data_IF_441174271149
#
_entry.id   IF_441174271149
#
_cell.length_a   1.000
_cell.length_b   1.000
_cell.length_c   1.000
_cell.angle_alpha   90.00
_cell.angle_beta   90.00
_cell.angle_gamma   90.00
#
_symmetry.space_group_name_H-M   'P 1'
#
loop_
_entity.id
_entity.type
_entity.pdbx_description
1 polymer ?
#
# COMPACT_ATOMS: atom_id res chain seq x y z
N UNK A 1 -22.83 26.16 41.23
CA UNK A 1 -21.37 27.00 40.41
C UNK A 1 -21.21 25.67 39.64
N UNK A 2 -21.99 25.80 38.25
CA UNK A 2 -21.77 24.64 37.37
C UNK A 2 -19.76 25.13 36.95
N UNK A 3 -19.03 23.86 37.23
CA UNK A 3 -17.44 23.87 36.34
C UNK A 3 -17.86 23.21 35.38
N UNK A 4 -17.27 24.64 34.66
CA UNK A 4 -17.44 24.46 33.38
C UNK A 4 -16.51 23.07 32.54
N UNK A 5 -16.98 22.21 32.24
CA UNK A 5 -16.06 21.23 31.51
C UNK A 5 -14.42 21.54 31.01
N UNK A 6 -13.26 22.31 31.53
CA UNK A 6 -12.30 22.58 30.60
C UNK A 6 -11.15 21.48 29.88
N UNK A 7 -11.93 20.45 30.14
CA UNK A 7 -11.40 19.37 29.34
C UNK A 7 -11.47 19.97 27.69
N UNK A 8 -10.26 19.67 26.46
CA UNK A 8 -10.61 20.06 25.44
C UNK A 8 -11.37 18.60 24.94
N UNK A 9 -11.82 18.77 23.82
CA UNK A 9 -12.17 17.58 22.84
C UNK A 9 -11.85 16.59 23.00
N UNK A 10 -10.09 16.57 22.54
CA UNK A 10 -9.27 15.19 22.93
C UNK A 10 -9.48 14.33 23.90
N UNK A 11 -9.56 15.11 25.10
CA UNK A 11 -9.72 15.08 26.50
C UNK A 11 -10.75 14.28 26.64
N UNK A 12 -11.67 14.76 26.77
CA UNK A 12 -13.13 14.38 26.70
C UNK A 12 -13.27 13.00 26.28
N UNK A 13 -12.81 12.58 24.96
CA UNK A 13 -13.38 11.49 23.60
C UNK A 13 -11.84 10.67 23.79
N UNK A 14 -10.80 10.61 24.57
CA UNK A 14 -9.89 10.49 24.66
C UNK A 14 -9.73 8.76 24.52
N UNK A 15 -10.78 7.90 24.95
CA UNK A 15 -10.89 6.33 24.79
C UNK A 15 -10.99 6.39 23.78
N UNK A 16 -12.23 6.62 23.05
CA UNK A 16 -12.94 6.52 21.30
C UNK A 16 -11.90 6.89 20.52
N UNK A 17 -11.10 8.22 21.14
CA UNK A 17 -10.11 8.97 19.75
C UNK A 17 -8.77 7.49 19.52
N UNK A 18 -8.47 7.33 20.49
CA UNK A 18 -7.49 5.85 20.85
C UNK A 18 -7.27 4.89 20.29
N UNK A 19 -8.62 4.24 20.48
CA UNK A 19 -9.75 3.33 19.66
C UNK A 19 -9.82 3.23 18.14
N UNK A 20 -10.17 4.56 17.74
CA UNK A 20 -10.00 4.41 16.55
C UNK A 20 -9.24 4.85 15.80
N UNK A 21 -8.09 5.13 16.33
CA UNK A 21 -6.41 5.39 16.29
C UNK A 21 -5.77 4.14 15.74
N UNK A 22 -6.33 2.73 16.76
CA UNK A 22 -5.51 1.44 16.77
C UNK A 22 -6.64 0.72 15.39
N UNK A 23 -7.44 1.30 15.15
CA UNK A 23 -8.05 0.54 14.55
C UNK A 23 -7.92 1.11 13.11
N UNK A 24 -7.85 1.99 13.09
CA UNK A 24 -6.98 3.01 11.29
C UNK A 24 -6.29 2.01 11.13
N UNK A 25 -5.35 1.99 12.23
CA UNK A 25 -3.96 1.59 11.43
C UNK A 25 -4.04 0.02 11.35
N UNK A 26 -5.01 -1.14 11.33
CA UNK A 26 -5.21 -2.31 11.33
C UNK A 26 -5.75 -2.54 10.12
N UNK A 27 -6.77 -1.80 10.34
CA UNK A 27 -8.00 -2.31 9.74
C UNK A 27 -7.80 -1.83 7.49
N UNK A 28 -7.87 -0.76 7.69
CA UNK A 28 -7.49 0.26 6.72
C UNK A 28 -6.18 0.40 6.01
N UNK A 29 -4.97 0.97 7.01
CA UNK A 29 -3.67 0.79 6.80
C UNK A 29 -3.00 -0.07 6.71
N UNK A 30 -2.80 -1.13 7.96
CA UNK A 30 -2.74 -2.31 7.71
C UNK A 30 -2.94 -3.63 6.39
N UNK A 31 -4.26 -3.34 6.36
CA UNK A 31 -4.42 -4.22 5.03
C UNK A 31 -3.73 -3.43 3.48
N UNK A 32 -4.23 -2.60 3.52
CA UNK A 32 -3.48 -1.90 2.62
C UNK A 32 -1.98 -1.56 2.36
N UNK A 33 -0.91 -1.74 3.41
CA UNK A 33 -0.02 -2.35 3.17
C UNK A 33 0.38 -3.42 2.71
N UNK A 34 -0.51 -4.30 3.40
CA UNK A 34 -0.19 -5.96 2.68
C UNK A 34 -0.27 -6.02 1.26
N UNK A 35 -1.14 -5.47 1.05
CA UNK A 35 -2.13 -5.38 -0.42
C UNK A 35 -0.83 -4.54 -1.44
N UNK A 36 -0.59 -3.63 -0.94
CA UNK A 36 0.27 -2.68 -1.43
C UNK A 36 1.92 -3.36 -2.02
N UNK A 37 2.32 -3.97 -0.65
CA UNK A 37 3.42 -5.13 -0.74
C UNK A 37 3.22 -6.23 -1.53
N UNK A 38 1.98 -7.02 -1.61
CA UNK A 38 2.09 -7.78 -2.41
C UNK A 38 1.98 -7.30 -3.79
N UNK A 39 1.23 -6.40 -4.53
CA UNK A 39 1.10 -6.19 -5.45
C UNK A 39 2.43 -5.55 -6.36
N UNK A 40 3.29 -4.57 -5.29
CA UNK A 40 4.53 -4.52 -5.99
C UNK A 40 5.51 -5.46 -5.71
N UNK A 41 5.51 -6.55 -5.21
CA UNK A 41 6.19 -8.04 -5.27
C UNK A 41 5.79 -8.64 -6.60
N UNK A 42 4.64 -8.78 -7.29
CA UNK A 42 4.71 -8.81 -9.06
C UNK A 42 5.43 -8.62 -9.48
N UNK A 43 6.39 -7.42 -9.32
CA UNK A 43 7.84 -7.03 -10.28
C UNK A 43 8.61 -8.28 -10.25
N UNK A 44 8.53 -8.81 -9.37
CA UNK A 44 9.76 -10.41 -8.96
C UNK A 44 8.92 -11.09 -10.46
N UNK A 45 8.21 -11.68 -10.92
CA UNK A 45 7.43 -12.15 -11.96
C UNK A 45 7.60 -11.17 -13.48
N UNK A 46 8.12 -10.54 -13.46
CA UNK A 46 8.54 -9.67 -14.38
C UNK A 46 7.63 -8.38 -14.74
N UNK A 47 8.45 -7.06 -15.53
CA UNK A 47 7.33 -6.22 -16.00
C UNK A 47 5.92 -6.13 -16.53
N UNK A 48 5.95 -6.90 -17.25
CA UNK A 48 4.77 -7.72 -17.80
C UNK A 48 3.60 -7.90 -16.80
N UNK A 49 3.75 -9.03 -15.67
CA UNK A 49 3.47 -9.55 -14.52
C UNK A 49 2.84 -8.04 -13.55
N UNK A 50 3.73 -7.27 -13.45
CA UNK A 50 3.33 -6.06 -12.50
C UNK A 50 2.56 -4.71 -13.49
N UNK A 51 2.64 -4.67 -14.71
CA UNK A 51 1.71 -4.11 -15.57
C UNK A 51 0.33 -4.74 -15.49
N UNK A 52 0.02 -5.75 -15.19
CA UNK A 52 -0.97 -6.61 -15.52
C UNK A 52 -1.89 -6.32 -14.05
N UNK A 53 -0.44 -6.38 -13.04
CA UNK A 53 -1.69 -5.86 -11.35
C UNK A 53 -1.96 -4.45 -11.56
N UNK A 54 -1.03 -3.63 -12.14
CA UNK A 54 -1.43 -2.23 -12.37
C UNK A 54 -2.75 -2.16 -13.01
N UNK A 55 -2.73 -2.29 -13.98
CA UNK A 55 -4.18 -2.67 -15.02
C UNK A 55 -4.96 -3.58 -14.27
N UNK A 56 -4.86 -4.39 -13.80
CA UNK A 56 -6.48 -4.92 -12.80
C UNK A 56 -7.11 -3.71 -11.56
N UNK A 57 -6.30 -2.77 -11.08
CA UNK A 57 -6.63 -1.85 -10.14
C UNK A 57 -6.93 -0.48 -10.99
N UNK A 58 -6.07 -0.27 -12.13
CA UNK A 58 -6.68 1.07 -12.25
C UNK A 58 -8.40 0.92 -13.70
N UNK A 59 -8.57 -0.53 -13.41
CA UNK A 59 -9.84 -1.05 -14.59
C UNK A 59 -10.93 -0.88 -13.61
N UNK A 60 -11.08 -0.15 -12.29
CA UNK A 60 -12.06 0.02 -11.38
C UNK A 60 -12.68 1.11 -12.11
N UNK A 61 -11.36 2.28 -12.75
CA UNK A 61 -11.79 3.56 -12.84
C UNK A 61 -11.86 4.62 -12.54
N UNK A 62 -11.85 5.75 -12.80
CA UNK A 62 -11.04 6.76 -12.39
C UNK A 62 -11.71 7.12 -11.02
N UNK A 63 -13.02 7.57 -10.82
CA UNK A 63 -14.03 7.77 -10.03
C UNK A 63 -14.07 6.70 -8.51
N UNK A 64 -14.15 5.36 -9.05
CA UNK A 64 -14.27 4.17 -8.39
C UNK A 64 -12.88 4.04 -6.97
N UNK A 65 -11.92 4.62 -7.57
CA UNK A 65 -10.76 4.51 -7.43
C UNK A 65 -10.68 5.94 -6.29
N UNK A 66 -10.89 6.99 -6.77
CA UNK A 66 -10.35 8.29 -6.09
C UNK A 66 -11.40 7.64 -5.02
N UNK A 67 -12.69 7.41 -4.93
CA UNK A 67 -13.73 7.11 -3.78
C UNK A 67 -12.61 6.05 -2.65
N UNK A 68 -12.54 4.82 -3.21
CA UNK A 68 -11.69 4.13 -2.39
C UNK A 68 -10.48 4.71 -1.64
N UNK A 69 -9.48 4.86 -2.61
CA UNK A 69 -8.49 5.81 -2.02
C UNK A 69 -8.28 7.21 -0.82
N UNK A 70 -9.45 8.02 -0.60
CA UNK A 70 -9.53 8.53 0.23
C UNK A 70 -10.25 8.06 1.41
N UNK A 71 -11.36 7.33 0.91
CA UNK A 71 -12.43 6.43 1.92
C UNK A 71 -11.42 5.54 2.64
N UNK A 72 -10.24 4.61 2.25
CA UNK A 72 -9.87 3.50 2.53
C UNK A 72 -7.79 3.79 2.84
N UNK A 73 -7.61 4.92 1.89
CA UNK A 73 -6.29 4.94 2.42
C UNK A 73 -5.96 6.25 2.75
N UNK A 74 -6.27 7.25 2.03
CA UNK A 74 -5.64 8.58 2.15
C UNK A 74 -5.97 9.48 3.66
N UNK A 75 -7.27 9.19 4.51
CA UNK A 75 -8.58 9.53 5.11
C UNK A 75 -7.93 8.93 6.42
N UNK A 76 -7.90 7.80 6.45
CA UNK A 76 -7.53 6.74 7.57
C UNK A 76 -5.82 7.48 7.98
N UNK A 77 -4.74 6.88 6.93
CA UNK A 77 -3.71 7.54 6.88
C UNK A 77 -3.55 8.75 7.59
N UNK A 78 -4.27 9.91 7.05
CA UNK A 78 -3.69 10.92 7.74
C UNK A 78 -4.62 10.86 9.14
N UNK A 79 -5.50 10.84 9.60
CA UNK A 79 -6.35 10.65 10.91
C UNK A 79 -5.23 9.52 11.48
N UNK A 80 -4.95 8.45 11.49
CA UNK A 80 -3.89 7.58 12.39
C UNK A 80 -2.57 8.67 12.18
N UNK A 81 -2.16 9.10 11.40
CA UNK A 81 -0.44 10.02 11.45
C UNK A 81 -0.84 10.95 12.19
N UNK A 82 -1.73 11.88 11.80
CA UNK A 82 -1.53 13.28 13.01
C UNK A 82 -1.79 12.56 14.49
N UNK A 83 -3.05 11.61 14.61
CA UNK A 83 -2.89 11.41 16.17
C UNK A 83 -1.70 11.05 16.77
N UNK A 84 -1.56 9.69 15.86
CA UNK A 84 -0.15 9.37 16.02
C UNK A 84 1.08 10.19 16.21
N UNK A 85 0.95 10.90 15.46
CA UNK A 85 1.92 12.52 16.33
C UNK A 85 1.88 13.12 17.48
N UNK A 86 0.59 13.41 17.45
CA UNK A 86 0.27 13.78 19.36
C UNK A 86 0.51 12.65 20.12
N UNK A 87 0.44 11.98 19.89
CA UNK A 87 1.02 10.59 20.89
C UNK A 87 2.72 10.80 21.25
N UNK A 88 3.13 10.69 19.90
CA UNK A 88 4.16 10.71 19.56
C UNK A 88 5.12 11.72 20.54
N UNK A 89 4.50 13.33 20.40
CA UNK A 89 5.05 14.33 21.04
C UNK A 89 4.39 14.22 22.78
N UNK A 90 3.82 13.59 23.02
CA UNK A 90 3.63 13.34 24.93
C UNK A 90 4.29 12.58 25.04
N UNK A 91 5.22 11.19 24.28
CA UNK A 91 5.66 10.18 24.94
C UNK A 91 6.91 10.80 25.42
N UNK A 92 7.41 9.61 26.60
CA UNK A 92 8.32 9.91 27.64
C UNK A 92 9.58 8.49 27.14
N UNK A 93 10.21 8.53 26.67
CA UNK A 93 11.41 6.93 26.55
C UNK A 93 12.61 7.14 27.76
N UNK A 94 12.47 6.11 28.21
CA UNK A 94 13.43 5.72 29.47
C UNK A 94 14.58 4.28 28.72
N UNK A 95 15.24 4.42 27.71
CA UNK A 95 16.21 3.31 27.39
C UNK A 95 17.73 3.27 27.89
N UNK A 96 17.78 4.21 28.68
CA UNK A 96 19.30 4.45 29.17
C UNK A 96 19.07 3.86 30.63
N UNK A 97 18.52 3.98 31.49
CA UNK A 97 18.25 3.48 32.78
C UNK A 97 17.28 1.83 33.03
N UNK A 98 16.13 1.65 32.02
CA UNK A 98 15.27 0.83 31.80
C UNK A 98 15.14 -0.02 30.75
N UNK A 99 16.54 -0.97 30.21
CA UNK A 99 16.76 -1.20 29.03
C UNK A 99 16.06 -2.60 28.32
N UNK A 100 14.53 -2.49 28.97
CA UNK A 100 13.77 -4.15 28.71
C UNK A 100 13.05 -3.93 27.44
N UNK A 101 12.57 -5.17 26.84
CA UNK A 101 12.01 -5.45 25.92
C UNK A 101 10.92 -4.29 25.54
N UNK A 102 9.86 -3.94 26.26
CA UNK A 102 8.90 -3.61 27.04
C UNK A 102 8.90 -1.83 25.96
N UNK A 103 10.07 -1.78 26.77
CA UNK A 103 10.71 -0.19 26.65
C UNK A 103 11.18 -0.44 25.22
N UNK A 104 11.96 -0.85 24.93
CA UNK A 104 12.31 -1.07 23.62
C UNK A 104 11.79 -1.07 22.61
N UNK A 105 10.07 -1.61 22.27
CA UNK A 105 9.53 -1.94 21.94
C UNK A 105 8.75 -0.36 21.80
N UNK A 106 7.98 0.23 22.98
CA UNK A 106 7.73 1.14 23.11
C UNK A 106 8.47 2.42 22.40
N UNK A 107 9.94 2.19 22.61
CA UNK A 107 10.68 3.31 21.42
C UNK A 107 10.67 3.22 20.32
N UNK A 108 10.84 2.03 19.59
CA UNK A 108 10.69 1.36 17.86
C UNK A 108 9.47 2.01 17.56
N UNK A 109 8.12 1.52 18.23
CA UNK A 109 6.89 1.88 17.65
C UNK A 109 6.79 3.81 17.14
N UNK A 110 7.66 4.26 17.86
CA UNK A 110 7.26 5.99 18.02
C UNK A 110 8.28 5.91 16.41
N UNK A 111 9.88 5.61 16.90
CA UNK A 111 10.94 5.78 16.30
C UNK A 111 10.39 5.32 14.72
N UNK A 112 9.91 4.08 14.22
CA UNK A 112 9.28 3.72 13.38
C UNK A 112 7.95 4.68 12.82
N UNK A 113 7.21 4.92 13.76
CA UNK A 113 6.03 5.62 13.32
C UNK A 113 6.38 7.12 12.84
N UNK A 114 7.59 7.65 12.96
CA UNK A 114 7.78 8.82 12.49
C UNK A 114 9.05 8.76 11.29
N UNK A 115 9.47 7.63 11.48
CA UNK A 115 10.43 7.69 9.97
C UNK A 115 8.79 6.70 9.03
N UNK A 116 7.69 6.69 9.51
CA UNK A 116 7.07 5.90 8.58
C UNK A 116 5.90 6.63 8.09
N UNK A 117 6.09 8.31 9.11
CA UNK A 117 5.07 9.23 8.46
C UNK A 117 5.90 10.11 7.17
N UNK A 118 7.27 10.35 7.84
CA UNK A 118 7.75 11.03 6.60
C UNK A 118 8.19 10.54 5.52
N UNK A 119 8.34 8.83 5.22
CA UNK A 119 8.39 8.67 4.21
C UNK A 119 7.47 8.02 3.40
N UNK A 120 6.11 7.51 3.93
CA UNK A 120 4.35 7.79 3.12
C UNK A 120 4.12 9.21 3.08
N UNK A 121 4.68 10.66 3.16
CA UNK A 121 4.96 11.91 2.96
C UNK A 121 5.48 12.23 1.48
N UNK A 122 6.40 11.69 1.71
CA UNK A 122 7.98 11.72 0.35
C UNK A 122 7.25 10.68 -0.43
N UNK A 123 7.33 9.70 -0.09
CA UNK A 123 7.17 8.67 -1.04
C UNK A 123 5.68 8.73 -1.84
N UNK A 124 4.55 9.13 -1.39
CA UNK A 124 3.51 9.58 -1.94
C UNK A 124 3.52 10.85 -3.16
N UNK A 125 4.60 11.91 -2.76
CA UNK A 125 4.43 12.86 -3.58
C UNK A 125 5.47 12.47 -4.24
N UNK A 126 6.59 11.53 -4.17
CA UNK A 126 7.59 10.92 -5.59
C UNK A 126 6.69 10.29 -6.28
N UNK A 127 5.88 9.15 -6.24
CA UNK A 127 5.49 8.43 -7.13
C UNK A 127 3.99 8.98 -7.44
N UNK A 128 3.54 9.97 -6.60
CA UNK A 128 1.88 10.42 -7.18
C UNK A 128 2.01 11.69 -7.05
N UNK A 129 2.87 12.38 -6.82
CA UNK A 129 2.42 13.73 -6.17
C UNK A 129 1.45 14.48 -5.62
N UNK A 130 0.92 13.91 -4.45
CA UNK A 130 -0.17 14.14 -3.65
C UNK A 130 -1.29 14.38 -4.39
N UNK A 131 -1.59 15.59 -5.25
CA UNK A 131 -2.46 15.89 -5.95
C UNK A 131 -2.95 15.51 -7.50
N UNK A 132 -4.04 14.86 -8.34
CA UNK A 132 -3.86 14.74 -9.75
C UNK A 132 -4.41 16.23 -10.30
N UNK A 133 -4.83 17.37 -9.88
CA UNK A 133 -5.08 18.51 -10.94
C UNK A 133 -3.66 18.83 -11.66
N UNK A 134 -4.46 19.37 -12.90
CA UNK A 134 -2.96 19.42 -14.09
C UNK A 134 -2.23 20.24 -13.57
N UNK A 135 -2.74 21.71 -13.56
CA UNK A 135 -1.53 22.66 -12.87
C UNK A 135 -0.89 22.25 -11.94
N UNK A 136 -1.51 21.49 -10.65
CA UNK A 136 -0.49 21.13 -9.89
C UNK A 136 0.70 20.26 -9.95
N UNK A 137 0.55 18.96 -10.58
CA UNK A 137 1.15 17.90 -11.57
C UNK A 137 2.45 18.68 -12.66
N UNK A 138 2.15 19.57 -13.08
CA UNK A 138 2.64 20.08 -13.97
C UNK A 138 3.09 21.48 -13.72
N UNK A 139 2.75 22.22 -12.63
CA UNK A 139 3.35 23.11 -12.18
C UNK A 139 4.18 23.21 -10.74
N UNK A 140 4.23 22.26 -10.24
CA UNK A 140 4.66 22.30 -9.09
C UNK A 140 4.98 20.41 -8.37
N UNK A 141 4.64 19.26 -8.43
CA UNK A 141 4.66 17.76 -8.56
C UNK A 141 6.22 17.49 -9.49
N UNK A 142 5.84 17.71 -10.88
CA UNK A 142 7.06 17.58 -11.74
C UNK A 142 8.79 18.46 -11.46
N UNK A 143 7.99 19.63 -11.21
CA UNK A 143 9.49 20.20 -11.37
C UNK A 143 10.60 19.91 -10.22
N UNK A 144 9.45 18.92 -9.53
CA UNK A 144 10.01 19.16 -7.72
C UNK A 144 10.57 17.88 -7.77
N UNK A 145 10.24 16.36 -8.66
CA UNK A 145 10.61 15.11 -8.99
C UNK A 145 9.54 14.17 -8.73
N UNK A 146 8.19 15.04 -7.87
CA UNK A 146 7.47 14.08 -8.03
C UNK A 146 6.52 13.68 -9.02
N UNK A 147 5.25 12.81 -8.91
CA UNK A 147 4.61 12.33 -9.84
C UNK A 147 5.15 11.62 -10.89
N UNK A 148 5.80 10.56 -10.47
CA UNK A 148 7.16 9.72 -11.23
C UNK A 148 6.91 8.71 -11.62
N UNK A 149 5.32 8.16 -11.05
CA UNK A 149 4.36 6.78 -11.41
C UNK A 149 3.51 7.01 -12.19
N UNK A 150 3.58 6.32 -13.61
CA UNK A 150 2.61 6.53 -14.96
C UNK A 150 2.21 5.22 -14.71
N UNK A 151 0.84 4.80 -14.22
CA UNK A 151 -0.13 3.68 -14.21
C UNK A 151 -0.30 3.01 -15.71
N UNK A 152 -0.42 3.67 -16.67
CA UNK A 152 -0.44 3.03 -18.04
C UNK A 152 1.29 2.30 -18.84
N UNK A 153 2.01 3.14 -17.85
CA UNK A 153 3.80 2.93 -17.89
C UNK A 153 4.39 2.31 -16.82
N UNK A 154 3.66 1.49 -15.85
CA UNK A 154 4.66 0.69 -14.61
C UNK A 154 5.67 0.49 -14.48
N UNK A 155 6.49 0.40 -15.58
CA UNK A 155 8.00 0.64 -16.02
C UNK A 155 8.72 1.58 -15.00
N UNK A 156 7.84 2.56 -15.22
CA UNK A 156 8.49 3.68 -14.57
C UNK A 156 9.06 3.90 -13.03
N UNK A 157 7.83 2.88 -12.48
CA UNK A 157 8.49 2.87 -11.16
C UNK A 157 9.85 2.23 -10.62
N UNK A 158 10.67 1.23 -11.40
CA UNK A 158 11.68 0.50 -11.82
C UNK A 158 12.80 1.57 -12.29
N UNK A 159 12.43 2.27 -13.36
CA UNK A 159 13.14 3.21 -13.96
C UNK A 159 13.46 4.13 -12.84
N UNK A 160 12.38 5.15 -11.92
CA UNK A 160 13.08 6.00 -10.82
C UNK A 160 13.93 5.53 -9.55
N UNK A 161 13.17 4.31 -9.43
CA UNK A 161 14.27 3.60 -8.07
C UNK A 161 15.34 3.11 -8.86
N UNK A 162 15.75 2.76 -9.66
CA UNK A 162 17.18 2.26 -10.46
C UNK A 162 17.93 3.93 -10.65
N UNK A 163 17.47 5.02 -10.82
CA UNK A 163 17.77 6.27 -10.65
C UNK A 163 19.06 6.58 -9.97
N UNK A 164 18.91 5.98 -8.86
CA UNK A 164 19.85 6.31 -7.33
C UNK A 164 20.09 5.32 -6.05
N UNK A 165 20.86 4.29 -5.91
CA UNK A 165 21.14 3.55 -4.82
C UNK A 165 20.39 4.02 -3.56
N UNK A 166 20.56 5.73 -3.36
CA UNK A 166 20.23 6.55 -1.96
C UNK A 166 18.87 6.08 -2.34
N UNK A 167 17.66 6.43 -3.32
CA UNK A 167 16.49 6.02 -3.28
C UNK A 167 15.85 4.80 -2.85
N UNK A 168 16.76 3.56 -3.43
CA UNK A 168 16.49 2.51 -2.98
C UNK A 168 16.82 2.13 -1.42
N UNK A 169 18.10 2.96 -0.83
CA UNK A 169 18.15 2.87 0.63
C UNK A 169 17.10 3.42 1.74
N UNK A 170 16.40 4.82 1.03
CA UNK A 170 15.41 5.13 1.21
C UNK A 170 13.97 5.03 1.46
N UNK A 171 13.69 4.01 0.38
CA UNK A 171 12.72 3.12 0.10
C UNK A 171 13.19 1.72 1.26
N UNK A 172 13.91 1.19 1.28
CA UNK A 172 14.07 -0.07 2.28
C UNK A 172 13.81 0.70 3.73
N UNK A 173 14.73 1.64 4.19
CA UNK A 173 13.97 1.81 5.29
C UNK A 173 12.96 2.52 5.73
N UNK A 174 12.37 2.91 4.82
CA UNK A 174 10.72 3.41 4.76
C UNK A 174 10.04 2.36 4.36
N UNK A 175 10.09 1.29 3.95
CA UNK A 175 9.02 -0.38 4.08
C UNK A 175 9.38 -0.47 5.39
N UNK A 176 10.49 -0.75 5.81
CA UNK A 176 11.10 -2.04 7.32
C UNK A 176 10.21 -1.04 8.37
N UNK A 177 10.49 0.25 8.19
CA UNK A 177 9.82 1.25 9.59
C UNK A 177 8.40 0.63 9.53
N UNK A 178 7.48 0.65 8.22
CA UNK A 178 5.77 0.49 8.30
C UNK A 178 6.19 -0.85 8.55
N UNK A 179 6.31 -1.72 7.82
CA UNK A 179 6.23 -3.12 8.14
C UNK A 179 6.60 -3.61 10.05
N UNK A 180 7.72 -3.07 10.48
CA UNK A 180 7.69 -3.19 12.04
C UNK A 180 6.84 -2.45 12.81
N UNK A 181 6.19 -1.04 12.40
CA UNK A 181 5.47 -0.22 12.72
C UNK A 181 3.98 -1.14 12.77
N UNK A 182 3.64 -2.09 11.93
CA UNK A 182 2.35 -2.42 12.10
C UNK A 182 2.09 -3.77 12.70
N UNK A 183 3.44 -4.59 12.25
CA UNK A 183 3.40 -6.10 13.62
C UNK A 183 3.63 -5.69 14.92
N UNK A 184 4.21 -4.85 15.21
CA UNK A 184 4.18 -4.50 16.68
C UNK A 184 2.99 -3.32 17.28
N UNK A 185 2.59 -2.59 16.20
CA UNK A 185 1.24 -2.22 16.15
C UNK A 185 0.10 -2.99 16.76
N UNK A 186 0.18 -4.46 15.91
CA UNK A 186 -0.91 -5.47 15.93
C UNK A 186 -0.62 -6.15 17.58
N UNK A 187 0.64 -6.51 17.68
CA UNK A 187 0.77 -6.87 19.03
C UNK A 187 0.62 -5.94 20.25
N UNK A 188 0.51 -4.58 20.03
CA UNK A 188 -0.17 -3.47 21.19
C UNK A 188 -1.21 -3.55 21.03
N UNK A 189 -2.32 -3.24 19.83
CA UNK A 189 -3.64 -3.41 19.77
C UNK A 189 -4.30 -4.53 20.46
N UNK A 190 -3.74 -5.90 20.15
CA UNK A 190 -4.66 -7.12 21.09
C UNK A 190 -3.81 -6.90 22.48
N UNK A 191 -3.39 -5.99 22.97
CA UNK A 191 -3.46 -6.50 24.38
C UNK A 191 -4.31 -4.73 24.96
N UNK A 192 -4.50 -3.45 23.97
CA UNK A 192 -5.75 -2.57 23.92
C UNK A 192 -6.80 -2.73 24.22
N UNK A 193 -7.20 -4.24 23.02
CA UNK A 193 -8.56 -4.78 22.08
C UNK A 193 -8.83 -5.89 22.96
N UNK A 194 -7.95 -6.37 24.33
CA UNK A 194 -8.17 -7.89 25.32
C UNK A 194 -8.22 -9.04 24.17
N UNK A 195 -7.18 -8.76 23.67
CA UNK A 195 -7.45 -9.87 22.37
C UNK A 195 -6.23 -10.86 23.03
N UNK A 196 -5.40 -10.42 23.80
CA UNK A 196 -4.39 -10.88 24.83
C UNK A 196 -4.00 -10.63 25.69
N UNK A 197 -4.96 -11.25 27.30
CA UNK A 197 -5.42 -10.71 28.17
C UNK A 197 -4.16 -11.02 29.31
N UNK A 198 -3.62 -11.95 29.42
CA UNK A 198 -2.70 -12.58 30.05
C UNK A 198 -1.58 -12.37 29.93
N UNK A 199 -0.24 -12.29 30.94
CA UNK A 199 1.23 -12.02 30.55
C UNK A 199 1.70 -13.20 29.32
N UNK A 200 0.81 -14.47 29.73
CA UNK A 200 1.38 -15.59 28.97
C UNK A 200 1.28 -15.34 27.33
N UNK A 201 -0.24 -14.75 27.21
CA UNK A 201 -0.71 -14.43 25.75
C UNK A 201 -0.06 -13.39 25.15
N UNK A 202 0.25 -12.68 25.98
CA UNK A 202 1.02 -11.65 24.98
C UNK A 202 2.43 -12.04 24.99
N UNK A 203 3.08 -12.68 25.54
CA UNK A 203 4.74 -13.23 25.19
C UNK A 203 4.30 -14.61 23.97
N UNK A 204 3.14 -14.78 23.57
CA UNK A 204 2.61 -15.78 23.09
C UNK A 204 2.48 -15.29 21.04
N UNK A 205 1.46 -13.89 21.84
CA UNK A 205 1.62 -13.34 20.80
C UNK A 205 2.64 -12.54 19.50
N UNK A 206 4.31 -12.63 20.74
CA UNK A 206 5.05 -12.14 19.90
C UNK A 206 5.29 -13.13 18.65
N UNK A 207 4.95 -14.39 18.73
CA UNK A 207 5.37 -15.39 17.43
C UNK A 207 4.29 -15.03 16.17
N UNK A 208 3.04 -15.29 16.36
CA UNK A 208 2.73 -14.28 15.35
C UNK A 208 2.59 -13.18 14.34
N UNK A 209 2.81 -12.30 15.74
CA UNK A 209 3.25 -10.92 15.21
C UNK A 209 4.54 -10.69 14.59
N UNK A 210 5.36 -11.54 15.14
CA UNK A 210 6.68 -11.83 14.39
C UNK A 210 6.68 -12.21 13.21
N UNK A 211 6.48 -13.45 13.21
CA UNK A 211 5.99 -14.23 11.67
C UNK A 211 5.64 -13.44 10.63
N UNK A 212 4.23 -12.62 10.89
CA UNK A 212 3.59 -11.54 10.09
C UNK A 212 4.37 -10.59 9.34
N UNK A 213 5.28 -10.03 10.43
CA UNK A 213 5.97 -9.26 10.14
C UNK A 213 7.29 -9.33 9.38
N UNK A 214 7.41 -10.55 9.46
CA UNK A 214 8.84 -11.14 8.69
C UNK A 214 8.28 -11.30 7.27
N UNK A 215 7.20 -11.61 7.16
CA UNK A 215 6.25 -12.13 5.80
C UNK A 215 6.63 -10.87 5.01
N UNK A 216 5.74 -9.80 5.64
CA UNK A 216 5.40 -8.91 5.15
C UNK A 216 6.99 -8.25 4.64
N UNK A 217 7.91 -8.18 5.41
CA UNK A 217 8.97 -7.70 4.98
C UNK A 217 10.01 -8.60 4.13
N UNK A 218 9.87 -9.47 4.01
CA UNK A 218 10.62 -10.70 3.01
C UNK A 218 9.88 -10.23 1.55
N UNK A 219 8.61 -9.75 1.56
CA UNK A 219 7.62 -9.53 0.36
C UNK A 219 8.07 -8.25 0.35
N UNK A 220 8.21 -7.26 0.99
CA UNK A 220 8.60 -5.73 0.76
C UNK A 220 9.82 -5.67 0.05
N UNK A 221 10.79 -6.39 0.76
CA UNK A 221 12.05 -6.03 0.63
C UNK A 221 12.30 -7.21 -1.37
N UNK A 222 11.82 -8.04 -1.60
CA UNK A 222 11.38 -8.39 -2.44
C UNK A 222 11.10 -7.72 -3.92
N UNK A 223 10.05 -6.99 -3.47
CA UNK A 223 9.61 -5.88 -4.32
C UNK A 223 10.35 -4.86 -4.62
N UNK A 224 11.12 -4.53 -3.56
CA UNK A 224 12.21 -3.56 -4.13
C UNK A 224 13.39 -4.09 -4.34
N UNK A 225 13.81 -5.36 -4.62
CA UNK A 225 14.92 -5.87 -5.20
C UNK A 225 14.15 -6.07 -6.55
N UNK A 226 13.68 -6.14 -6.69
CA UNK A 226 12.63 -7.02 -8.05
C UNK A 226 12.88 -5.64 -8.68
N UNK A 227 12.30 -4.19 -7.90
CA UNK A 227 12.27 -3.30 -9.13
C UNK A 227 13.71 -2.73 -9.41
N UNK A 228 14.67 -3.04 -8.39
CA UNK A 228 16.28 -2.94 -8.93
C UNK A 228 16.86 -3.32 -9.98
N UNK A 229 16.25 -4.52 -10.36
CA UNK A 229 16.70 -6.08 -10.92
C UNK A 229 15.79 -5.54 -12.51
N UNK A 230 15.16 -5.47 -12.72
CA UNK A 230 14.20 -5.29 -13.57
C UNK A 230 14.41 -4.46 -14.91
N UNK A 231 14.21 -5.56 -16.21
CA UNK A 231 15.08 -4.87 -17.23
C UNK A 231 13.59 -3.78 -17.85
N UNK A 232 14.16 -2.70 -17.99
CA UNK A 232 13.55 -1.42 -18.14
C UNK A 232 13.62 -1.00 -19.69
N UNK A 233 14.28 -1.81 -20.17
CA UNK A 233 14.85 -1.44 -21.58
C UNK A 233 13.77 -2.13 -22.64
N UNK A 234 13.29 -3.18 -22.03
CA UNK A 234 12.32 -4.15 -23.10
C UNK A 234 10.94 -3.55 -23.34
N UNK A 235 10.68 -2.22 -22.96
CA UNK A 235 9.16 -1.20 -22.86
C UNK A 235 9.49 0.05 -23.82
N UNK A 236 9.04 0.13 -25.28
CA UNK A 236 9.08 1.11 -25.95
C UNK A 236 8.61 2.26 -25.52
N UNK A 237 9.55 3.43 -25.27
CA UNK A 237 9.42 4.86 -24.84
C UNK A 237 7.98 4.98 -25.74
N UNK A 238 6.73 5.53 -25.59
CA UNK A 238 6.02 6.05 -26.29
C UNK A 238 5.32 5.54 -26.96
N UNK A 239 4.87 4.10 -26.79
CA UNK A 239 4.00 3.54 -27.97
C UNK A 239 2.58 3.62 -27.27
N UNK A 240 1.84 4.43 -27.87
CA UNK A 240 0.29 4.39 -28.21
C UNK A 240 0.13 2.47 -28.00
N UNK A 241 -0.85 1.89 -26.89
CA UNK A 241 -1.31 0.38 -26.92
C UNK A 241 -2.04 0.59 -28.10
N UNK A 242 -1.37 -0.74 -28.71
CA UNK A 242 -2.42 -1.36 -29.74
C UNK A 242 -4.14 -1.59 -29.17
N UNK A 243 -4.91 -0.85 -29.43
CA UNK A 243 -6.31 -1.17 -29.49
C UNK A 243 -6.41 -2.59 -29.32
N UNK A 244 -6.79 -2.57 -28.30
CA UNK A 244 -7.02 -4.61 -28.50
C UNK A 244 -8.32 -4.87 -29.70
N UNK A 245 -7.56 -5.97 -30.52
CA UNK A 245 -8.08 -6.55 -31.54
C UNK A 245 -8.86 -6.84 -30.79
N UNK A 246 -10.29 -6.43 -31.29
CA UNK A 246 -11.47 -7.47 -30.93
C UNK A 246 -11.54 -8.10 -32.17
N UNK A 247 -10.68 -9.30 -31.80
CA UNK A 247 -10.68 -10.49 -32.21
C UNK A 247 -12.24 -10.69 -32.62
N UNK A 248 -13.19 -10.23 -33.75
CA UNK A 248 -14.46 -11.27 -33.62
C UNK A 248 -14.54 -12.62 -33.92
N UNK A 249 -14.75 -13.56 -32.94
CA UNK A 249 -14.94 -14.73 -33.35
C UNK A 249 -16.11 -14.96 -34.10
N UNK A 250 -15.20 -15.36 -35.42
CA UNK A 250 -15.96 -15.63 -36.35
C UNK A 250 -16.15 -17.03 -36.31
N UNK A 251 -16.98 -17.47 -36.06
CA UNK A 251 -17.92 -18.97 -36.27
C UNK A 251 -17.09 -19.92 -37.35
N UNK A 252 -16.44 -20.55 -37.46
CA UNK A 252 -15.48 -21.45 -38.49
C UNK A 252 -16.85 -22.26 -38.83
N UNK A 253 -16.95 -22.63 -40.12
CA UNK A 253 -17.34 -22.96 -41.08
C UNK A 253 -16.97 -24.61 -40.93
N UNK A 254 -18.12 -25.69 -40.61
CA UNK A 254 -17.63 -26.91 -40.02
C UNK A 254 -18.25 -27.60 -41.34
N UNK A 255 -16.74 -27.88 -42.27
CA UNK A 255 -17.09 -28.71 -43.29
C UNK A 255 -17.49 -30.08 -43.05
N UNK A 256 -18.86 -30.65 -43.18
CA UNK A 256 -19.22 -31.90 -43.31
C UNK A 256 -18.73 -32.61 -44.18
N UNK A 257 -18.20 -33.95 -44.34
CA UNK A 257 -17.24 -34.11 -45.38
C UNK A 257 -18.84 -35.50 -45.74
N UNK A 258 -19.64 -35.69 -47.03
CA UNK A 258 -20.27 -36.85 -47.56
C UNK A 258 -21.92 -36.28 -47.13
N UNK A 259 -22.67 -36.04 -48.49
CA UNK A 259 -22.80 -36.63 -49.12
C UNK A 259 -24.43 -37.59 -49.18
N UNK A 260 -25.62 -37.15 -49.57
CA UNK A 260 -26.75 -38.00 -50.12
C UNK A 260 -27.42 -36.89 -51.28
N UNK A 261 -27.61 -36.99 -52.40
CA UNK A 261 -28.87 -36.05 -53.49
C UNK A 261 -29.61 -36.43 -52.67
N UNK A 262 -30.86 -35.47 -52.89
CA UNK A 262 -32.02 -35.40 -52.66
C UNK A 262 -32.54 -34.94 -53.75
N UNK A 263 -32.91 -35.17 -54.87
CA UNK A 263 -33.65 -34.71 -55.96
C UNK A 263 -35.11 -33.48 -55.52
N UNK A 264 -35.36 -32.41 -56.05
CA UNK A 264 -36.34 -31.80 -56.71
C UNK A 264 -37.43 -32.55 -56.91
N UNK A 265 -38.87 -32.50 -56.46
CA UNK A 265 -39.98 -32.93 -56.96
C UNK A 265 -41.15 -32.24 -56.23
N UNK A 266 -41.80 -31.54 -56.40
CA UNK A 266 -43.13 -31.35 -56.59
C UNK A 266 -43.84 -30.81 -55.58
N UNK A 267 -44.73 -29.36 -56.08
CA UNK A 267 -45.99 -28.94 -56.21
C UNK A 267 -46.68 -29.29 -54.66
N UNK A 268 -47.17 -27.66 -54.82
CA UNK A 268 -49.03 -27.26 -54.36
C UNK A 268 -48.42 -26.85 -53.27
#
# INVERSE_FOLDING_TARGET
>A
MQISDCASVFGRHEFLIRRLHSLSGLVPIGGYLAFHLATNAAILDGVAAYQHRADQIHRLGPTTILVLEWSLIFLPILFHGIVGMLIVCRGKRNLSQYPYTGNFRYTLQRATGVIAMLFILWHVFHMHGWFRWQWWVEGVARPLGGAQFNPAAAVTAPEVLQSSWVLVVLYAIGTLACVYHLANGIWTMGITWGVWTSPRAQRMANIPCMLGGLILAVVGMGALYGMCIADTSAVPAGGERPAHSHASFEPGEETVPGGIELTEEGRI
#
